data_IF_907560637589
#
_entry.id   IF_907560637589
#
_cell.length_a   1.000
_cell.length_b   1.000
_cell.length_c   1.000
_cell.angle_alpha   90.00
_cell.angle_beta   90.00
_cell.angle_gamma   90.00
#
_symmetry.space_group_name_H-M   'P 1'
#
loop_
_entity.id
_entity.type
_entity.pdbx_description
1 polymer ?
#
# COMPACT_ATOMS: atom_id res chain seq x y z
N UNK A 1 -7.69 56.33 -1.89
CA UNK A 1 -7.00 54.85 -1.19
C UNK A 1 -7.61 54.15 -1.50
N UNK A 2 -6.66 53.21 -2.38
CA UNK A 2 -7.30 51.99 -2.83
C UNK A 2 -6.85 51.03 -2.35
N UNK A 3 -8.34 49.92 -1.32
CA UNK A 3 -8.10 49.18 -0.15
C UNK A 3 -7.88 47.96 -1.37
N UNK A 4 -6.92 47.38 -0.81
CA UNK A 4 -6.59 45.98 -1.55
C UNK A 4 -7.36 45.01 -0.61
N UNK A 5 -8.04 43.93 -1.25
CA UNK A 5 -8.49 42.50 -1.26
C UNK A 5 -6.90 41.54 -1.14
N UNK A 6 -6.77 40.51 -0.01
CA UNK A 6 -5.79 39.47 -0.15
C UNK A 6 -7.28 38.37 0.20
N UNK A 7 -6.28 37.63 -0.93
CA UNK A 7 -7.35 36.12 -1.31
C UNK A 7 -5.71 35.17 -0.92
N UNK A 8 -5.84 34.64 0.26
CA UNK A 8 -4.98 33.08 0.30
C UNK A 8 -5.60 31.93 -0.42
N UNK A 9 -4.76 31.03 -1.08
CA UNK A 9 -5.40 29.57 -1.22
C UNK A 9 -4.46 29.18 -1.07
N UNK A 10 -5.28 27.61 0.20
CA UNK A 10 -4.08 26.71 0.65
C UNK A 10 -4.32 25.51 -0.18
N UNK A 11 -3.56 24.34 -0.87
CA UNK A 11 -3.78 22.84 -0.59
C UNK A 11 -4.06 21.93 0.14
N UNK A 12 -5.01 21.48 0.75
CA UNK A 12 -4.73 20.38 1.52
C UNK A 12 -3.98 19.50 1.70
N UNK A 13 -3.86 18.44 2.62
CA UNK A 13 -3.30 17.35 3.02
C UNK A 13 -3.33 16.14 1.96
N UNK A 14 -5.07 16.18 1.35
CA UNK A 14 -5.80 15.57 0.45
C UNK A 14 -5.70 15.84 -0.88
N UNK A 15 -4.76 17.10 -1.42
CA UNK A 15 -5.16 17.56 -2.55
C UNK A 15 -4.77 16.78 -3.82
N UNK A 16 -4.87 16.31 -4.81
CA UNK A 16 -4.34 15.23 -5.84
C UNK A 16 -3.85 16.13 -6.72
N UNK A 17 -2.75 15.50 -6.87
CA UNK A 17 -1.43 15.98 -8.33
C UNK A 17 -2.48 17.05 -9.29
N UNK A 18 -2.09 18.05 -9.55
CA UNK A 18 -2.37 18.52 -11.16
C UNK A 18 -2.54 20.18 -11.07
N UNK A 19 -2.73 20.87 -12.21
CA UNK A 19 -3.15 22.05 -12.44
C UNK A 19 -4.71 22.71 -11.61
N UNK A 20 -4.50 23.70 -11.34
CA UNK A 20 -6.21 24.34 -10.74
C UNK A 20 -6.36 25.61 -11.46
N UNK A 21 -7.32 25.82 -11.65
CA UNK A 21 -7.88 27.17 -12.01
C UNK A 21 -8.69 27.65 -10.82
N UNK A 22 -8.46 29.03 -10.32
CA UNK A 22 -9.31 29.65 -9.56
C UNK A 22 -9.87 30.74 -9.84
N UNK A 23 -11.20 31.02 -9.82
CA UNK A 23 -11.52 32.44 -10.99
C UNK A 23 -12.36 32.92 -9.82
N UNK A 24 -11.78 34.15 -9.35
CA UNK A 24 -12.18 35.24 -7.99
C UNK A 24 -13.18 36.16 -8.93
N UNK A 25 -14.44 36.51 -8.56
CA UNK A 25 -15.43 37.07 -8.95
C UNK A 25 -15.16 37.92 -8.14
N UNK A 26 -15.67 39.34 -8.42
CA UNK A 26 -15.88 40.25 -7.96
C UNK A 26 -16.92 41.25 -8.47
N UNK A 27 -18.21 41.64 -7.58
CA UNK A 27 -19.46 42.05 -7.94
C UNK A 27 -19.49 43.40 -7.40
N UNK A 28 -19.95 44.55 -7.98
CA UNK A 28 -19.62 46.42 -7.73
C UNK A 28 -20.95 45.78 -7.17
N UNK A 29 -21.11 46.44 -5.92
CA UNK A 29 -22.48 46.82 -4.80
C UNK A 29 -23.33 47.28 -5.83
N UNK A 30 -23.11 48.74 -6.56
CA UNK A 30 -23.78 49.76 -7.12
C UNK A 30 -23.55 49.79 -8.34
N UNK A 31 -23.15 49.11 -9.32
CA UNK A 31 -23.26 49.42 -10.89
C UNK A 31 -23.06 47.98 -11.41
N UNK A 32 -23.13 46.97 -10.87
CA UNK A 32 -24.01 45.68 -11.33
C UNK A 32 -22.42 45.19 -11.99
N UNK A 33 -21.13 45.55 -12.13
CA UNK A 33 -20.46 45.25 -13.15
C UNK A 33 -19.62 43.83 -12.49
N UNK A 34 -18.90 43.24 -13.03
CA UNK A 34 -18.13 41.85 -12.71
C UNK A 34 -16.70 41.99 -13.11
N UNK A 35 -15.98 41.93 -12.40
CA UNK A 35 -14.41 41.25 -12.55
C UNK A 35 -14.24 40.40 -12.31
N UNK A 36 -13.50 39.78 -12.96
CA UNK A 36 -12.88 38.29 -12.68
C UNK A 36 -11.32 38.05 -12.70
N UNK A 37 -10.39 37.80 -12.33
CA UNK A 37 -9.14 36.82 -11.79
C UNK A 37 -9.30 35.77 -12.02
N UNK A 38 -8.33 35.24 -12.76
CA UNK A 38 -8.10 34.19 -13.14
C UNK A 38 -6.85 33.61 -12.39
N UNK A 39 -6.23 32.83 -11.44
CA UNK A 39 -5.19 31.94 -10.81
C UNK A 39 -5.11 30.99 -11.13
N UNK A 40 -3.71 30.44 -11.43
CA UNK A 40 -3.32 28.87 -11.89
C UNK A 40 -2.62 28.77 -10.45
N UNK A 41 -3.33 27.60 -9.62
CA UNK A 41 -2.06 26.69 -8.70
C UNK A 41 -2.19 25.35 -8.98
N UNK A 42 -0.97 24.91 -9.22
CA UNK A 42 -0.15 24.04 -9.19
C UNK A 42 -0.01 22.84 -7.98
N UNK A 43 -0.71 21.61 -7.73
CA UNK A 43 0.24 20.97 -6.65
C UNK A 43 1.05 19.82 -7.38
N UNK A 44 1.76 20.04 -6.89
CA UNK A 44 3.11 18.97 -7.42
C UNK A 44 2.95 17.98 -6.65
N UNK A 45 3.35 16.64 -7.58
CA UNK A 45 3.27 15.28 -7.20
C UNK A 45 3.87 14.77 -6.05
N UNK A 46 3.51 13.61 -5.15
CA UNK A 46 3.95 13.25 -4.17
C UNK A 46 3.87 11.63 -4.18
N UNK A 47 4.94 11.11 -4.47
CA UNK A 47 4.84 9.35 -4.45
C UNK A 47 5.02 8.76 -2.92
N UNK A 48 4.30 7.81 -2.94
CA UNK A 48 4.10 7.40 -1.05
C UNK A 48 3.64 6.15 -1.21
N UNK A 49 4.25 5.39 -0.60
CA UNK A 49 3.46 3.97 -0.11
C UNK A 49 4.06 2.97 1.26
N UNK A 50 2.66 2.35 1.34
CA UNK A 50 3.07 1.85 2.39
C UNK A 50 2.52 0.24 2.34
N UNK A 51 2.66 -0.59 3.26
CA UNK A 51 2.29 -2.24 3.08
C UNK A 51 2.08 -2.09 4.92
N UNK A 52 0.95 -2.95 5.11
CA UNK A 52 0.22 -3.34 6.13
C UNK A 52 -0.81 -5.06 6.00
N UNK A 53 -0.23 -5.68 6.84
CA UNK A 53 -1.46 -6.54 7.30
C UNK A 53 -2.64 -6.74 7.15
N UNK A 54 -3.74 -7.29 6.66
CA UNK A 54 -5.10 -6.88 6.49
C UNK A 54 -5.78 -7.46 7.87
N UNK A 55 -6.36 -7.09 8.66
CA UNK A 55 -7.13 -7.18 9.94
C UNK A 55 -6.41 -7.75 10.86
N UNK A 56 -5.32 -6.41 10.79
CA UNK A 56 -4.54 -7.17 12.09
C UNK A 56 -3.69 -8.31 12.45
N UNK A 57 -3.73 -9.12 10.86
CA UNK A 57 -3.02 -10.34 10.56
C UNK A 57 -1.94 -10.41 11.41
N UNK A 58 -1.64 -11.27 11.50
CA UNK A 58 0.10 -12.03 12.55
C UNK A 58 1.43 -12.13 11.34
N UNK A 59 1.91 -11.56 11.24
CA UNK A 59 3.36 -11.83 10.53
C UNK A 59 4.01 -12.85 10.56
N UNK A 60 3.73 -13.98 11.49
CA UNK A 60 3.83 -15.36 11.31
C UNK A 60 2.53 -15.63 11.10
N UNK A 61 2.30 -16.40 9.93
CA UNK A 61 1.69 -17.53 9.64
C UNK A 61 2.42 -18.73 10.04
N UNK A 62 0.85 -20.25 9.46
CA UNK A 62 1.34 -21.29 10.09
C UNK A 62 1.10 -22.43 8.89
N UNK A 63 1.58 -23.29 8.76
CA UNK A 63 1.78 -24.35 7.37
C UNK A 63 2.15 -25.61 7.72
N UNK A 64 1.10 -26.23 6.65
CA UNK A 64 1.92 -28.05 7.12
C UNK A 64 2.97 -28.38 5.84
N UNK A 65 3.46 -29.54 6.09
CA UNK A 65 4.29 -29.56 5.23
C UNK A 65 3.71 -30.21 3.92
N UNK A 66 4.23 -30.05 3.08
CA UNK A 66 3.94 -29.80 1.70
C UNK A 66 2.42 -29.46 0.83
N UNK A 67 2.43 -28.29 1.54
CA UNK A 67 1.37 -27.50 1.78
C UNK A 67 1.63 -26.06 1.43
N UNK A 68 0.39 -25.07 1.33
CA UNK A 68 0.67 -23.55 0.97
C UNK A 68 -0.29 -22.80 2.07
N UNK A 69 0.46 -21.92 2.73
CA UNK A 69 -0.64 -20.51 3.06
C UNK A 69 -0.24 -19.43 2.42
N UNK A 70 -1.46 -18.16 2.80
CA UNK A 70 -1.55 -17.15 1.91
C UNK A 70 -1.27 -16.32 2.73
N UNK A 71 -0.71 -14.90 2.59
CA UNK A 71 -1.10 -13.79 3.27
C UNK A 71 -1.78 -12.60 2.63
N UNK A 72 -2.50 -11.86 3.13
CA UNK A 72 -2.89 -10.79 2.31
C UNK A 72 -2.77 -9.76 2.83
N UNK A 73 -2.26 -8.93 1.85
CA UNK A 73 -1.09 -7.47 2.25
C UNK A 73 -1.80 -6.14 1.74
N UNK A 74 -1.90 -5.64 2.72
CA UNK A 74 -2.49 -4.21 1.65
C UNK A 74 -1.65 -3.78 1.53
N UNK A 75 -1.84 -2.67 0.18
CA UNK A 75 -0.71 -1.69 -0.58
C UNK A 75 -1.50 -0.92 -0.80
N UNK A 76 -0.84 0.53 0.05
CA UNK A 76 -1.77 1.85 0.60
C UNK A 76 -0.39 2.56 -1.04
N UNK A 77 -1.03 3.36 -1.54
CA UNK A 77 -0.88 4.83 -2.34
C UNK A 77 -1.38 5.60 -1.38
N UNK A 78 -0.13 6.28 -0.47
CA UNK A 78 -0.29 7.25 0.47
C UNK A 78 -0.02 8.76 -0.72
N UNK A 79 0.69 8.11 -1.95
CA UNK A 79 0.80 9.18 -2.86
C UNK A 79 -0.25 10.42 -3.23
N UNK A 80 0.05 11.65 -3.87
CA UNK A 80 -1.74 12.05 -4.33
C UNK A 80 -1.80 12.15 -5.61
N UNK A 81 -1.59 11.07 -6.63
CA UNK A 81 -1.82 10.66 -7.68
C UNK A 81 -1.45 9.46 -8.03
N UNK A 82 -2.21 8.94 -8.72
CA UNK A 82 -2.54 7.61 -9.64
C UNK A 82 -0.81 7.00 -9.10
N UNK A 83 -0.67 5.54 -8.82
CA UNK A 83 0.73 4.80 -9.28
C UNK A 83 0.68 3.35 -9.43
N UNK A 84 1.61 2.76 -9.98
CA UNK A 84 1.53 1.21 -10.21
C UNK A 84 3.02 1.30 -9.30
N UNK A 85 2.88 -0.14 -8.41
CA UNK A 85 3.41 -0.50 -7.51
C UNK A 85 4.05 -2.00 -8.26
N UNK A 86 5.36 -1.84 -8.41
CA UNK A 86 6.19 -3.35 -8.67
C UNK A 86 6.22 -4.13 -7.05
N UNK A 87 5.85 -5.25 -6.63
CA UNK A 87 5.90 -5.95 -5.90
C UNK A 87 7.07 -7.23 -6.08
N UNK A 88 7.82 -7.58 -4.95
CA UNK A 88 9.22 -8.40 -5.11
C UNK A 88 8.91 -8.80 -3.72
N UNK A 89 9.07 -10.19 -3.70
CA UNK A 89 9.32 -10.77 -2.35
C UNK A 89 11.05 -11.58 -2.61
N UNK A 90 12.02 -11.78 -1.32
CA UNK A 90 13.29 -11.74 -1.39
C UNK A 90 13.59 -12.37 0.17
N UNK A 91 14.39 -13.04 0.35
CA UNK A 91 15.32 -13.57 1.78
C UNK A 91 14.51 -15.24 2.32
N UNK A 92 13.54 -15.65 1.04
CA UNK A 92 12.96 -16.42 1.56
C UNK A 92 13.59 -17.83 1.18
N UNK A 93 13.92 -19.40 1.76
CA UNK A 93 14.22 -20.37 1.06
C UNK A 93 12.96 -20.83 0.78
N UNK A 94 11.35 -20.83 0.91
CA UNK A 94 10.31 -21.58 0.46
C UNK A 94 9.91 -21.19 -0.86
N UNK A 95 9.03 -21.51 -1.78
CA UNK A 95 8.58 -20.95 -2.56
C UNK A 95 7.35 -19.83 -2.40
N UNK A 96 7.63 -19.00 -3.14
CA UNK A 96 6.77 -17.78 -2.66
C UNK A 96 6.33 -16.93 -4.14
N UNK A 97 4.84 -16.99 -4.22
CA UNK A 97 4.27 -16.35 -5.63
C UNK A 97 3.08 -15.20 -5.22
N UNK A 98 3.09 -14.35 -6.11
CA UNK A 98 2.22 -13.36 -5.83
C UNK A 98 0.89 -13.36 -6.98
N UNK A 99 -0.25 -13.72 -6.35
CA UNK A 99 -1.39 -13.31 -7.54
C UNK A 99 -1.01 -12.16 -8.63
N UNK A 100 -0.36 -11.01 -8.60
CA UNK A 100 -0.30 -10.42 -9.45
C UNK A 100 0.88 -9.59 -9.07
N UNK A 101 2.55 -9.41 -9.40
CA UNK A 101 3.49 -8.79 -9.18
C UNK A 101 3.64 -7.45 -9.06
N UNK A 102 2.24 -7.01 -9.80
CA UNK A 102 2.01 -5.45 -10.15
C UNK A 102 0.76 -5.02 -9.59
N UNK A 103 0.48 -3.85 -8.96
CA UNK A 103 -1.23 -3.04 -8.90
C UNK A 103 -0.80 -1.81 -8.80
N UNK A 104 -2.60 -1.24 -9.83
CA UNK A 104 -2.14 -0.02 -9.83
C UNK A 104 -3.15 0.57 -9.16
N UNK A 105 -3.02 1.79 -7.97
CA UNK A 105 -3.90 2.21 -7.26
C UNK A 105 -3.60 3.97 -7.61
N UNK A 106 -5.21 4.13 -6.96
CA UNK A 106 -5.74 5.68 -7.56
C UNK A 106 -5.13 6.40 -6.13
N UNK A 107 -4.65 7.44 -5.96
CA UNK A 107 -4.51 8.61 -5.04
C UNK A 107 -4.93 8.39 -3.70
N UNK A 108 -4.33 8.20 -2.65
CA UNK A 108 -5.13 8.35 -1.23
C UNK A 108 -6.14 7.17 -1.22
N UNK A 109 -5.82 5.70 -2.64
CA UNK A 109 -6.75 4.59 -2.29
C UNK A 109 -5.48 3.66 -1.62
N UNK A 110 -6.36 2.35 -1.31
CA UNK A 110 -5.68 0.86 -1.02
C UNK A 110 -6.03 -0.32 -1.78
N UNK A 111 -5.33 -0.97 -1.85
CA UNK A 111 -5.80 -2.82 -2.89
C UNK A 111 -4.90 -3.57 -2.07
N UNK A 112 -5.77 -4.88 -1.93
CA UNK A 112 -5.12 -6.26 -1.06
C UNK A 112 -4.52 -6.82 -2.22
N UNK A 113 -3.40 -7.27 -1.91
CA UNK A 113 -2.38 -8.40 -2.57
C UNK A 113 -2.56 -9.89 -1.88
N UNK A 114 -2.30 -10.90 -2.64
CA UNK A 114 -2.17 -12.30 -1.43
C UNK A 114 -0.70 -12.43 -2.80
N UNK A 115 -0.08 -12.77 -1.31
CA UNK A 115 0.91 -13.76 -0.93
C UNK A 115 0.98 -15.09 -0.71
N UNK A 116 1.43 -16.17 -1.41
CA UNK A 116 1.46 -17.76 -1.04
C UNK A 116 2.65 -18.00 -1.31
N UNK A 117 2.77 -18.90 0.14
CA UNK A 117 4.12 -19.29 0.40
C UNK A 117 3.98 -20.96 0.45
N UNK A 118 4.81 -21.97 0.05
CA UNK A 118 4.59 -23.27 -0.43
C UNK A 118 5.82 -23.72 0.03
N UNK A 119 5.51 -24.84 0.80
CA UNK A 119 6.70 -25.62 1.70
C UNK A 119 6.94 -26.96 0.62
N UNK A 120 7.93 -27.14 0.82
CA UNK A 120 8.42 -28.71 0.40
C UNK A 120 8.33 -29.96 1.06
N UNK A 121 8.57 -31.25 0.74
CA UNK A 121 8.11 -32.21 1.59
C UNK A 121 9.43 -32.69 2.27
N UNK A 122 10.38 -32.06 2.49
CA UNK A 122 12.08 -32.18 3.16
C UNK A 122 12.15 -31.25 4.55
N UNK A 123 11.00 -30.16 4.79
CA UNK A 123 10.95 -29.56 5.69
C UNK A 123 10.48 -30.09 6.78
N UNK A 124 11.20 -29.71 8.28
CA UNK A 124 10.90 -30.75 9.44
C UNK A 124 9.56 -30.11 10.15
N UNK A 125 8.88 -30.19 11.27
CA UNK A 125 7.86 -29.82 11.83
C UNK A 125 8.95 -28.45 12.84
N UNK A 126 8.05 -27.35 13.12
CA UNK A 126 9.04 -26.38 13.63
C UNK A 126 10.24 -25.84 13.05
N UNK A 127 10.23 -25.90 11.52
CA UNK A 127 11.04 -25.27 10.64
C UNK A 127 10.33 -24.00 10.67
N UNK A 128 11.30 -23.03 9.96
CA UNK A 128 10.77 -21.44 9.66
C UNK A 128 11.19 -20.89 8.63
N UNK A 129 10.50 -20.24 7.93
CA UNK A 129 11.22 -19.31 6.83
C UNK A 129 10.43 -18.07 6.95
N UNK A 130 11.56 -16.82 5.98
CA UNK A 130 11.30 -15.78 6.42
C UNK A 130 11.26 -14.73 5.16
N UNK A 131 10.37 -14.34 4.70
CA UNK A 131 10.12 -13.37 3.08
C UNK A 131 9.83 -11.73 3.63
N UNK A 132 10.28 -10.88 2.82
CA UNK A 132 10.59 -9.84 2.97
C UNK A 132 10.12 -9.10 1.52
N UNK A 133 8.78 -8.80 1.28
CA UNK A 133 7.75 -8.10 0.39
C UNK A 133 8.39 -6.71 0.77
N UNK A 134 8.24 -6.43 -0.72
CA UNK A 134 8.61 -4.91 -1.02
C UNK A 134 7.96 -4.40 -1.91
N UNK A 135 7.25 -3.42 -1.79
CA UNK A 135 6.46 -2.53 -2.97
C UNK A 135 7.17 -1.18 -3.03
N UNK A 136 7.68 -0.98 -4.57
CA UNK A 136 8.32 -0.33 -5.12
C UNK A 136 7.24 0.39 -6.17
N UNK A 137 7.23 1.99 -5.85
CA UNK A 137 6.57 3.41 -6.53
C UNK A 137 7.66 2.95 -8.07
N UNK A 138 6.27 2.49 -9.41
CA UNK A 138 7.02 3.25 -10.86
C UNK A 138 6.86 4.81 -11.14
N UNK A 139 6.24 5.54 -10.38
CA UNK A 139 6.36 6.95 -10.85
C UNK A 139 7.58 7.28 -9.82
N UNK A 140 8.07 7.05 -8.99
CA UNK A 140 9.09 7.55 -8.56
C UNK A 140 10.02 6.28 -7.40
N UNK A 141 11.47 5.34 -7.94
CA UNK A 141 11.90 4.09 -7.86
C UNK A 141 12.55 4.54 -6.29
N UNK A 142 13.11 5.69 -5.92
CA UNK A 142 13.33 6.34 -4.81
C UNK A 142 12.18 5.61 -3.26
N UNK A 143 10.85 5.52 -3.97
CA UNK A 143 9.51 5.27 -3.23
C UNK A 143 9.49 3.73 -3.04
N UNK A 144 9.96 3.05 -1.67
CA UNK A 144 9.18 2.16 -1.06
C UNK A 144 9.20 1.70 0.06
N UNK A 145 8.14 0.64 0.31
CA UNK A 145 8.19 0.24 1.61
C UNK A 145 8.32 -1.31 1.71
N UNK A 146 8.64 -2.00 2.75
CA UNK A 146 9.10 -3.36 3.20
C UNK A 146 7.95 -4.31 4.20
N UNK A 147 7.76 -4.98 3.74
CA UNK A 147 6.78 -5.95 5.56
C UNK A 147 7.81 -7.52 5.12
N UNK A 148 8.12 -7.56 6.67
CA UNK A 148 8.47 -8.91 6.52
C UNK A 148 7.58 -10.31 7.02
N UNK A 149 7.28 -11.51 6.84
CA UNK A 149 6.28 -12.09 6.93
C UNK A 149 7.99 -13.55 7.32
N UNK A 150 6.98 -14.45 8.60
CA UNK A 150 7.52 -15.45 8.98
C UNK A 150 6.45 -16.48 8.42
N UNK A 151 6.84 -17.89 7.74
CA UNK A 151 5.82 -18.76 7.86
C UNK A 151 6.77 -19.95 8.70
N UNK A 152 5.97 -20.81 9.54
CA UNK A 152 6.30 -21.88 10.57
C UNK A 152 5.78 -23.29 9.76
N UNK A 153 6.42 -24.26 10.40
CA UNK A 153 5.40 -25.58 10.10
C UNK A 153 5.41 -25.88 11.43
N UNK A 154 4.03 -26.58 11.39
CA UNK A 154 3.12 -26.96 12.43
C UNK A 154 3.63 -28.10 12.69
N UNK A 155 4.14 -27.80 14.24
CA UNK A 155 4.45 -29.17 14.93
C UNK A 155 2.55 -29.79 15.34
N UNK A 156 2.87 -31.32 14.96
CA UNK A 156 1.70 -31.92 15.23
C UNK A 156 1.80 -33.07 16.59
N UNK A 157 1.14 -32.88 17.96
CA UNK A 157 1.41 -33.56 18.48
C UNK A 157 0.39 -35.33 18.64
N UNK A 158 0.91 -36.25 18.20
CA UNK A 158 -0.09 -37.61 18.52
C UNK A 158 0.05 -37.69 19.36
N UNK A 159 -1.09 -38.21 20.15
CA UNK A 159 -1.52 -39.08 21.44
C UNK A 159 -1.97 -40.95 21.11
N UNK A 160 -0.74 -41.57 21.33
CA UNK A 160 -1.00 -43.23 21.41
C UNK A 160 -1.85 -43.53 22.63
N UNK A 161 -3.07 -44.19 22.73
CA UNK A 161 -3.46 -44.78 23.90
C UNK A 161 -3.21 -46.36 23.60
N UNK A 162 -1.74 -47.05 24.35
CA UNK A 162 -2.04 -48.38 24.16
C UNK A 162 -2.34 -48.94 25.20
N UNK A 163 -3.67 -50.16 25.25
CA UNK A 163 -4.02 -50.86 25.82
C UNK A 163 -3.27 -52.19 26.64
N UNK A 164 -2.50 -52.19 27.03
CA UNK A 164 -2.07 -54.15 27.72
C UNK A 164 -2.82 -54.31 28.21
N UNK A 165 -3.26 -55.45 27.43
CA UNK A 165 -3.83 -56.66 28.11
C UNK A 165 -3.38 -57.64 28.72
#
# INVERSE_FOLDING_TARGET
IKNGITVSVEATENAVYGDYLINIRCKDKDSDELEEISLSLTVNEKAAVSLELTNGGESIGSVDIDNQTTYEVQVNNDGNKLDTFTLTASGNDWDTEFENSQVTIDAFSSQIVILTVTTDNDVDFGDDDSVTLVATSQNDASIDDSLSLTTQVRVHYGLEFSTTS
#
